data_IF_536539283807
#
_entry.id   IF_536539283807
#
_cell.length_a   1.000
_cell.length_b   1.000
_cell.length_c   1.000
_cell.angle_alpha   90.00
_cell.angle_beta   90.00
_cell.angle_gamma   90.00
#
_symmetry.space_group_name_H-M   'P 1'
#
loop_
_entity.id
_entity.type
_entity.pdbx_description
1 polymer ?
#
# COMPACT_ATOMS: atom_id res chain seq x y z
N UNK A 1 19.10 -10.15 -12.22
CA UNK A 1 18.63 -9.20 -11.32
C UNK A 1 18.93 -7.73 -12.31
N UNK A 2 19.00 -7.53 -13.59
CA UNK A 2 19.52 -6.30 -14.13
C UNK A 2 18.03 -6.12 -14.95
N UNK A 3 17.62 -6.85 -15.46
CA UNK A 3 15.77 -6.94 -15.85
C UNK A 3 15.12 -6.67 -15.30
N UNK A 4 15.01 -7.04 -14.38
CA UNK A 4 14.66 -6.89 -12.90
C UNK A 4 14.55 -5.31 -12.32
N UNK A 5 15.28 -4.50 -12.33
CA UNK A 5 15.68 -2.95 -11.98
C UNK A 5 15.04 -2.26 -13.01
N UNK A 6 14.65 -2.66 -14.88
CA UNK A 6 14.15 -1.94 -15.58
C UNK A 6 12.71 -2.21 -15.41
N UNK A 7 12.11 -2.79 -15.15
CA UNK A 7 10.27 -3.71 -15.37
C UNK A 7 10.10 -3.13 -13.88
N UNK A 8 10.93 -3.03 -12.21
CA UNK A 8 10.77 -2.25 -11.37
C UNK A 8 10.51 -0.72 -11.65
N UNK A 9 11.91 -0.37 -12.34
CA UNK A 9 11.57 1.12 -12.63
C UNK A 9 10.23 1.78 -13.34
N UNK A 10 10.13 0.76 -14.74
CA UNK A 10 8.68 1.09 -15.60
C UNK A 10 7.91 1.15 -14.72
N UNK A 11 7.38 -0.04 -14.19
CA UNK A 11 6.18 0.04 -12.68
C UNK A 11 6.58 0.87 -11.89
N UNK A 12 7.77 1.12 -11.19
CA UNK A 12 7.42 2.34 -10.33
C UNK A 12 7.11 3.71 -11.13
N UNK A 13 7.70 4.06 -12.07
CA UNK A 13 7.38 5.19 -12.70
C UNK A 13 6.09 5.51 -13.31
N UNK A 14 5.69 4.57 -13.84
CA UNK A 14 3.66 4.19 -14.27
C UNK A 14 2.82 4.57 -13.08
N UNK A 15 3.02 3.74 -11.54
CA UNK A 15 2.57 4.08 -10.72
C UNK A 15 3.00 5.61 -10.21
N UNK A 16 3.78 6.19 -10.56
CA UNK A 16 4.07 7.63 -10.04
C UNK A 16 3.20 8.63 -10.92
N UNK A 17 3.32 8.16 -12.16
CA UNK A 17 2.39 9.30 -13.21
C UNK A 17 1.04 8.76 -13.15
N UNK A 18 0.41 7.66 -12.53
CA UNK A 18 -1.07 7.23 -12.67
C UNK A 18 -1.33 8.20 -11.38
N UNK A 19 -0.52 8.33 -10.21
CA UNK A 19 -1.29 8.95 -9.32
C UNK A 19 -1.09 10.77 -9.56
N UNK A 20 -0.55 11.08 -10.19
CA UNK A 20 -0.46 12.58 -10.96
C UNK A 20 -1.86 12.99 -11.66
N UNK A 21 -2.47 11.72 -12.03
CA UNK A 21 -3.63 12.35 -12.89
C UNK A 21 -4.72 12.61 -12.06
N UNK A 22 -5.74 13.56 -12.65
CA UNK A 22 -6.79 14.18 -11.39
C UNK A 22 -7.61 13.37 -10.72
N UNK A 23 -7.72 12.44 -11.88
CA UNK A 23 -9.18 11.13 -11.30
C UNK A 23 -8.24 10.08 -10.75
N UNK A 24 -7.49 10.11 -10.29
CA UNK A 24 -6.42 8.82 -9.57
C UNK A 24 -6.86 9.15 -8.16
N UNK A 25 -7.19 10.35 -7.31
CA UNK A 25 -7.61 10.62 -6.17
C UNK A 25 -8.78 9.74 -5.81
N UNK A 26 -9.74 9.81 -5.90
CA UNK A 26 -10.81 8.97 -6.32
C UNK A 26 -11.15 7.86 -6.54
N UNK A 27 -10.24 6.87 -7.37
CA UNK A 27 -9.58 5.66 -7.48
C UNK A 27 -9.35 5.20 -6.59
N UNK A 28 -8.38 5.80 -5.66
CA UNK A 28 -7.54 5.23 -4.68
C UNK A 28 -8.51 5.66 -3.41
N UNK A 29 -9.48 6.78 -3.31
CA UNK A 29 -10.35 6.82 -2.85
C UNK A 29 -11.35 5.85 -2.16
N UNK A 30 -11.84 4.94 -3.46
CA UNK A 30 -12.45 3.82 -3.40
C UNK A 30 -12.00 2.73 -3.43
N UNK A 31 -10.72 2.68 -3.91
CA UNK A 31 -9.54 1.26 -3.13
C UNK A 31 -9.54 1.32 -1.65
N UNK A 32 -9.49 2.99 -1.36
CA UNK A 32 -9.60 2.64 0.61
C UNK A 32 -10.66 2.43 1.34
N UNK A 33 -11.65 3.10 0.67
CA UNK A 33 -13.20 2.52 1.34
C UNK A 33 -13.80 1.42 0.85
N UNK A 34 -13.32 0.53 -0.21
CA UNK A 34 -13.45 -0.74 0.05
C UNK A 34 -12.23 -1.60 0.66
N UNK A 35 -11.20 -1.34 0.84
CA UNK A 35 -10.13 -2.30 1.70
C UNK A 35 -10.14 -1.91 3.29
N UNK A 36 -10.72 -0.86 3.56
CA UNK A 36 -10.91 -0.77 4.89
C UNK A 36 -12.26 -1.55 5.06
N UNK A 37 -13.35 -2.05 4.84
CA UNK A 37 -14.16 -2.93 5.40
C UNK A 37 -13.51 -4.37 5.44
N UNK A 38 -12.76 -4.58 4.37
CA UNK A 38 -12.17 -6.16 4.08
C UNK A 38 -11.16 -6.11 5.22
N UNK A 39 -10.46 -5.30 5.44
CA UNK A 39 -9.33 -5.52 6.40
C UNK A 39 -9.97 -5.97 7.90
N UNK A 40 -10.74 -4.92 7.94
CA UNK A 40 -11.88 -4.92 9.42
C UNK A 40 -12.25 -6.39 9.51
N UNK A 41 -13.03 -6.65 8.59
CA UNK A 41 -13.87 -8.27 8.76
C UNK A 41 -12.25 -9.14 8.65
N UNK A 42 -11.17 -9.23 8.43
CA UNK A 42 -10.27 -10.25 8.27
C UNK A 42 -9.61 -10.17 9.64
N UNK A 43 -9.60 -8.99 9.95
CA UNK A 43 -8.76 -8.77 11.45
C UNK A 43 -10.25 -9.08 12.46
N UNK A 44 -11.38 -8.92 12.91
CA UNK A 44 -12.18 -9.72 13.76
C UNK A 44 -12.35 -11.53 13.85
N UNK A 45 -12.30 -11.35 12.39
CA UNK A 45 -11.92 -13.20 12.18
C UNK A 45 -11.01 -13.61 12.38
N UNK A 46 -9.40 -13.14 12.60
CA UNK A 46 -8.62 -13.24 12.90
C UNK A 46 -8.63 -13.18 14.74
N UNK A 47 -8.99 -12.40 15.06
CA UNK A 47 -9.76 -11.69 16.48
C UNK A 47 -10.52 -13.01 17.46
N UNK A 48 -11.31 -13.38 16.51
CA UNK A 48 -11.98 -14.47 17.04
C UNK A 48 -11.76 -15.92 17.02
N UNK A 49 -11.04 -16.23 15.97
CA UNK A 49 -10.04 -17.32 15.90
C UNK A 49 -9.19 -17.80 17.58
N UNK A 50 -8.39 -16.41 17.34
CA UNK A 50 -8.01 -16.42 18.63
C UNK A 50 -8.61 -16.48 20.35
N UNK A 51 -9.49 -15.92 20.65
CA UNK A 51 -10.73 -15.71 21.23
C UNK A 51 -11.21 -17.81 21.52
N UNK A 52 -12.07 -17.84 20.36
CA UNK A 52 -12.24 -19.12 20.75
C UNK A 52 -11.80 -20.41 20.08
N UNK A 53 -10.24 -20.18 19.76
CA UNK A 53 -9.36 -21.51 18.96
C UNK A 53 -8.54 -21.63 20.20
N UNK A 54 -7.94 -22.58 20.81
CA UNK A 54 -6.24 -23.24 20.90
C UNK A 54 -5.85 -23.65 19.52
N UNK A 55 -5.54 -22.77 18.71
CA UNK A 55 -4.69 -22.95 17.43
C UNK A 55 -3.43 -22.69 17.72
N UNK A 56 -2.59 -23.93 17.26
CA UNK A 56 -0.93 -23.44 17.31
C UNK A 56 -0.36 -22.19 16.53
N UNK A 57 -1.40 -21.64 16.05
CA UNK A 57 -0.83 -20.19 15.62
C UNK A 57 -1.78 -19.38 16.12
N UNK A 58 -2.11 -19.36 16.99
CA UNK A 58 -2.35 -17.80 18.15
C UNK A 58 -1.79 -16.94 18.01
N UNK A 59 -0.60 -17.03 18.24
CA UNK A 59 0.14 -15.33 17.82
C UNK A 59 0.29 -14.79 16.51
N UNK A 60 0.20 -15.44 15.61
CA UNK A 60 -0.06 -14.96 14.15
C UNK A 60 -0.95 -14.81 14.15
N UNK A 61 -2.43 -15.17 14.46
CA UNK A 61 -3.71 -14.52 14.53
C UNK A 61 -3.78 -13.35 15.13
N UNK A 62 -3.14 -13.27 16.24
CA UNK A 62 -3.12 -11.80 17.26
C UNK A 62 -2.51 -10.63 16.84
N UNK A 63 -1.41 -11.10 16.06
CA UNK A 63 -0.75 -10.20 15.16
C UNK A 63 -1.16 -9.66 14.17
N UNK A 64 -2.12 -10.56 13.21
CA UNK A 64 -2.80 -10.20 12.21
C UNK A 64 -3.77 -9.38 12.49
N UNK A 65 -4.84 -10.10 13.62
CA UNK A 65 -5.53 -8.92 14.34
C UNK A 65 -5.43 -7.39 14.52
N UNK A 66 -4.46 -7.36 15.37
CA UNK A 66 -3.68 -5.85 16.49
C UNK A 66 -3.41 -5.47 14.82
N UNK A 67 -2.51 -5.89 13.40
CA UNK A 67 -2.41 -4.92 12.20
C UNK A 67 -3.56 -4.79 11.21
N UNK A 68 -4.29 -5.63 11.13
CA UNK A 68 -5.94 -5.33 10.38
C UNK A 68 -6.55 -4.87 11.10
N UNK A 69 -7.07 -5.05 12.44
CA UNK A 69 -8.23 -3.74 13.06
C UNK A 69 -7.35 -2.32 12.97
N UNK A 70 -5.96 -2.20 13.50
CA UNK A 70 -5.14 -0.65 13.61
C UNK A 70 -5.19 -0.47 12.14
N UNK A 71 -5.06 -1.42 10.93
CA UNK A 71 -4.66 -0.52 10.24
C UNK A 71 -6.45 -0.19 9.18
N UNK A 72 -7.30 -0.59 9.61
CA UNK A 72 -8.37 -0.82 9.22
C UNK A 72 -9.51 0.52 10.22
N UNK A 73 -8.76 0.39 11.44
CA UNK A 73 -9.44 1.43 12.26
C UNK A 73 -8.82 2.70 11.77
N UNK A 74 -7.28 2.76 11.32
CA UNK A 74 -6.51 4.35 11.29
C UNK A 74 -7.66 4.96 9.71
N UNK A 75 -8.66 4.20 9.27
CA UNK A 75 -9.05 4.71 8.40
C UNK A 75 -10.39 5.96 9.20
N UNK A 76 -10.64 5.97 10.32
CA UNK A 76 -11.59 6.61 10.84
C UNK A 76 -11.51 7.69 11.40
N UNK A 77 -9.74 7.87 11.44
CA UNK A 77 -9.39 9.19 12.04
C UNK A 77 -9.29 10.15 10.78
N UNK A 78 -9.63 11.39 10.95
CA UNK A 78 -9.56 12.76 9.87
C UNK A 78 -8.44 12.98 9.61
N UNK A 79 -7.52 12.39 9.64
CA UNK A 79 -6.39 12.55 8.64
C UNK A 79 -6.41 12.11 7.38
N UNK A 80 -7.88 11.90 7.25
CA UNK A 80 -7.93 11.89 5.32
C UNK A 80 -7.13 12.71 4.49
N UNK A 81 -6.96 14.33 4.85
CA UNK A 81 -6.11 15.48 4.14
C UNK A 81 -4.72 15.03 4.28
N UNK A 82 -4.37 14.77 5.17
CA UNK A 82 -2.86 14.76 5.51
C UNK A 82 -2.19 13.52 4.42
N UNK A 83 -3.09 12.25 5.07
CA UNK A 83 -2.78 11.39 4.02
C UNK A 83 -2.67 11.60 2.62
N UNK A 84 -4.15 12.40 2.07
CA UNK A 84 -4.13 12.29 0.95
C UNK A 84 -2.90 13.45 0.33
N UNK A 85 -2.24 14.29 1.07
CA UNK A 85 -1.24 15.28 1.07
C UNK A 85 -0.44 14.78 0.12
N UNK A 86 -0.34 13.32 1.46
CA UNK A 86 1.35 12.72 1.29
C UNK A 86 1.00 11.90 -0.18
N UNK A 87 0.36 11.00 -0.21
CA UNK A 87 -0.15 9.81 -1.41
C UNK A 87 -0.23 10.97 -2.72
N UNK A 88 -0.60 12.04 -2.69
CA UNK A 88 -1.06 12.92 -4.28
C UNK A 88 0.02 14.28 -4.31
N UNK A 89 0.63 14.60 -2.96
CA UNK A 89 1.62 15.79 -3.05
C UNK A 89 3.21 14.71 -2.88
N UNK A 90 3.44 14.40 -2.44
CA UNK A 90 5.12 14.01 -2.08
C UNK A 90 5.17 12.30 -2.80
N UNK A 91 4.27 11.43 -2.69
CA UNK A 91 4.65 10.10 -3.07
C UNK A 91 4.94 10.02 -4.54
N UNK A 92 3.85 11.11 -5.22
CA UNK A 92 4.07 10.37 -6.91
C UNK A 92 5.43 11.26 -7.35
N UNK A 93 5.85 12.11 -6.86
CA UNK A 93 7.16 12.89 -6.91
C UNK A 93 7.97 11.54 -7.05
N UNK A 94 8.20 10.94 -5.68
CA UNK A 94 9.30 10.41 -5.54
C UNK A 94 9.00 9.16 -6.13
N UNK A 95 7.87 8.45 -6.70
CA UNK A 95 7.72 7.26 -7.63
C UNK A 95 8.61 7.51 -8.87
N UNK A 96 8.19 9.18 -9.33
CA UNK A 96 8.26 9.39 -10.68
C UNK A 96 10.18 9.36 -10.41
N UNK A 97 10.71 10.13 -9.53
CA UNK A 97 12.07 10.10 -9.44
C UNK A 97 13.11 9.20 -9.67
N UNK A 98 12.51 7.99 -8.17
CA UNK A 98 13.37 6.44 -8.39
C UNK A 98 12.84 5.70 -9.21
N UNK A 99 11.87 5.51 -10.27
CA UNK A 99 11.22 5.08 -11.33
C UNK A 99 12.43 5.52 -12.31
N UNK A 100 12.90 6.88 -12.81
CA UNK A 100 13.40 7.12 -13.43
C UNK A 100 15.24 6.40 -13.20
N UNK A 101 15.61 7.09 -11.79
CA UNK A 101 16.46 6.35 -11.25
C UNK A 101 16.74 4.86 -11.64
N UNK A 102 16.06 4.24 -11.51
CA UNK A 102 16.52 2.54 -11.46
C UNK A 102 15.93 2.61 -12.96
N UNK A 103 15.34 2.93 -13.61
CA UNK A 103 15.56 2.56 -15.49
C UNK A 103 16.84 3.39 -15.84
N UNK A 104 17.06 3.99 -15.03
CA UNK A 104 18.58 4.40 -15.65
C UNK A 104 19.68 3.64 -15.15
N UNK A 105 19.48 3.14 -14.35
CA UNK A 105 20.73 2.73 -13.48
C UNK A 105 20.74 1.55 -14.26
N UNK A 106 19.49 0.73 -14.28
CA UNK A 106 19.07 -0.43 -15.18
C UNK A 106 19.72 -0.63 -17.17
N UNK A 107 19.79 0.65 -17.42
CA UNK A 107 20.26 0.90 -18.65
C UNK A 107 21.39 0.89 -18.56
N UNK A 108 22.09 1.33 -17.91
CA UNK A 108 24.13 2.14 -17.35
C UNK A 108 24.59 0.59 -17.34
N UNK A 109 24.04 0.19 -16.83
CA UNK A 109 24.84 -1.70 -16.40
C UNK A 109 24.17 -2.60 -17.38
N UNK A 110 23.55 -1.77 -18.77
CA UNK A 110 23.46 -3.14 -19.91
C UNK A 110 24.59 -2.41 -20.84
N UNK A 111 25.26 -1.26 -20.59
CA UNK A 111 26.36 -1.25 -21.43
C UNK A 111 27.33 -1.39 -20.43
#
# INVERSE_FOLDING_TARGET
MRFGHLLSGLAVFGLGLFFTYYYSPLVVGVFKGSLQPIMIIIGMLALLSVVFDKTRYKKINLLVAVVMLAVGGYGWYDEYIATMDFLYGVLPIALVLFGVISVAHGVRTLK
#
